data_IF_696367709949
#
_entry.id   IF_696367709949
#
_cell.length_a   1.000
_cell.length_b   1.000
_cell.length_c   1.000
_cell.angle_alpha   90.00
_cell.angle_beta   90.00
_cell.angle_gamma   90.00
#
_symmetry.space_group_name_H-M   'P 1'
#
loop_
_entity.id
_entity.type
_entity.pdbx_description
1 polymer ?
#
# COMPACT_ATOMS: atom_id res chain seq x y z
N UNK A 1 -5.39 -17.37 -15.45
CA UNK A 1 -5.22 -16.36 -16.54
C UNK A 1 -4.78 -14.93 -15.22
N UNK A 2 -4.23 -14.09 -15.57
CA UNK A 2 -4.22 -12.80 -14.42
C UNK A 2 -5.09 -11.82 -15.49
N UNK A 3 -5.59 -10.85 -14.19
CA UNK A 3 -6.60 -9.78 -14.57
C UNK A 3 -5.70 -8.76 -14.50
N UNK A 4 -5.65 -7.56 -15.67
CA UNK A 4 -5.00 -6.88 -15.75
C UNK A 4 -6.26 -6.07 -14.69
N UNK A 5 -5.26 -4.17 -14.60
CA UNK A 5 -6.10 -3.40 -13.49
C UNK A 5 -6.87 -2.36 -14.85
N UNK A 6 -8.04 -2.01 -14.60
CA UNK A 6 -8.60 -1.31 -15.35
C UNK A 6 -8.11 0.18 -14.74
N UNK A 7 -7.70 0.86 -15.54
CA UNK A 7 -7.21 2.17 -15.33
C UNK A 7 -8.45 3.45 -15.06
N UNK A 8 -9.63 3.03 -15.85
CA UNK A 8 -10.91 3.77 -15.86
C UNK A 8 -11.17 3.56 -14.29
N UNK A 9 -11.15 2.60 -13.75
CA UNK A 9 -11.80 2.63 -12.20
C UNK A 9 -10.81 3.11 -10.65
N UNK A 10 -10.94 3.45 -9.82
CA UNK A 10 -10.52 4.29 -8.43
C UNK A 10 -9.72 2.93 -8.09
N UNK A 11 -8.20 2.41 -7.67
CA UNK A 11 -7.50 1.91 -7.25
C UNK A 11 -6.46 2.59 -6.19
N UNK A 12 -6.50 1.68 -5.14
CA UNK A 12 -5.87 1.79 -3.49
C UNK A 12 -4.58 0.57 -3.61
N UNK A 13 -3.09 1.59 -4.37
CA UNK A 13 -1.98 0.26 -3.81
C UNK A 13 -1.26 0.84 -2.56
N UNK A 14 -0.95 -0.67 -2.07
CA UNK A 14 -0.46 -1.04 -0.73
C UNK A 14 0.21 -2.24 -0.81
N UNK A 15 1.40 -2.15 -0.02
CA UNK A 15 2.39 -3.23 0.28
C UNK A 15 2.18 -3.59 2.25
N UNK A 16 2.34 -4.66 2.67
CA UNK A 16 2.14 -4.96 4.17
C UNK A 16 3.22 -4.18 4.79
N UNK A 17 4.25 -4.48 4.07
CA UNK A 17 5.54 -3.80 4.61
C UNK A 17 5.80 -2.14 4.80
N UNK A 18 4.28 -1.28 4.96
CA UNK A 18 4.41 0.17 4.94
C UNK A 18 3.67 -0.08 6.00
N UNK A 19 4.26 0.59 6.73
CA UNK A 19 2.98 0.87 8.45
C UNK A 19 2.17 2.10 7.84
N UNK A 20 2.56 2.61 7.18
CA UNK A 20 1.78 4.35 6.30
C UNK A 20 0.46 3.80 5.85
N UNK A 21 0.67 2.80 4.75
CA UNK A 21 -0.42 1.80 4.29
C UNK A 21 -1.13 1.30 5.21
N UNK A 22 -0.97 0.70 6.39
CA UNK A 22 -1.93 0.26 7.71
C UNK A 22 -2.72 1.67 8.54
N UNK A 23 -2.00 2.85 8.52
CA UNK A 23 -2.33 3.94 9.30
C UNK A 23 -3.38 4.81 7.99
N UNK A 24 -3.32 4.85 6.90
CA UNK A 24 -4.38 5.05 6.08
C UNK A 24 -5.33 3.75 6.00
N UNK A 25 -5.62 3.25 6.22
CA UNK A 25 -6.37 1.90 5.71
C UNK A 25 -7.47 2.15 7.17
N UNK A 26 -6.84 1.98 8.02
CA UNK A 26 -7.87 2.43 9.54
C UNK A 26 -8.44 3.32 9.62
N UNK A 27 -8.24 4.20 8.60
CA UNK A 27 -8.94 5.70 8.62
C UNK A 27 -9.98 5.25 7.16
N UNK A 28 -10.57 4.41 6.72
CA UNK A 28 -11.32 4.06 5.32
C UNK A 28 -12.28 4.07 5.51
N UNK A 29 -13.17 4.68 6.75
CA UNK A 29 -14.44 5.40 7.45
C UNK A 29 -14.49 6.65 6.83
N UNK A 30 -13.11 7.36 6.49
CA UNK A 30 -12.86 8.84 6.35
C UNK A 30 -12.42 8.48 4.83
N UNK A 31 -12.72 8.04 4.06
CA UNK A 31 -11.92 7.43 2.62
C UNK A 31 -13.21 8.34 1.54
N UNK A 32 -13.33 9.38 0.81
CA UNK A 32 -14.71 9.83 -0.10
C UNK A 32 -14.95 8.30 -0.43
N UNK A 33 -16.43 8.76 -0.83
CA UNK A 33 -17.23 7.38 -1.15
C UNK A 33 -16.94 7.41 -2.50
N UNK A 34 -15.83 6.62 -3.07
CA UNK A 34 -15.20 5.74 -3.90
C UNK A 34 -14.93 4.59 -4.35
N UNK A 35 -15.18 3.66 -5.34
CA UNK A 35 -15.06 2.29 -4.96
C UNK A 35 -13.44 2.16 -5.24
N UNK A 36 -12.69 2.12 -4.44
CA UNK A 36 -11.34 1.91 -4.55
C UNK A 36 -11.10 0.43 -4.22
N UNK A 37 -10.86 -0.10 -5.53
CA UNK A 37 -9.73 -1.80 -5.79
C UNK A 37 -8.72 -1.43 -4.49
N UNK A 38 -8.70 -2.35 -3.92
CA UNK A 38 -7.46 -2.53 -3.21
C UNK A 38 -6.39 -3.55 -3.77
N UNK A 39 -4.85 -3.27 -4.15
CA UNK A 39 -4.08 -3.83 -5.15
C UNK A 39 -2.77 -3.92 -4.54
N UNK A 40 -2.76 -5.15 -4.15
CA UNK A 40 -1.43 -5.54 -3.37
C UNK A 40 -0.01 -5.09 -4.73
N UNK A 41 1.19 -4.74 -4.19
CA UNK A 41 2.11 -4.33 -4.91
C UNK A 41 3.42 -4.62 -3.85
N UNK A 42 4.41 -4.47 -5.10
CA UNK A 42 5.75 -4.53 -4.03
C UNK A 42 6.37 -3.29 -3.99
N UNK A 43 6.25 -2.81 -2.89
CA UNK A 43 7.38 -1.63 -2.41
C UNK A 43 8.87 -1.74 -3.10
N UNK A 44 9.18 -3.04 -2.94
CA UNK A 44 10.52 -3.19 -3.49
C UNK A 44 11.16 -3.16 -4.58
N UNK A 45 9.88 -3.73 -5.56
CA UNK A 45 9.83 -3.83 -6.65
C UNK A 45 9.54 -2.48 -7.55
N UNK A 46 8.47 -1.65 -7.23
CA UNK A 46 8.67 -0.26 -7.25
C UNK A 46 9.64 0.46 -6.90
N UNK A 47 10.57 0.91 -5.91
CA UNK A 47 11.55 1.35 -5.86
C UNK A 47 12.91 0.92 -6.47
N UNK A 48 12.79 -0.13 -6.97
CA UNK A 48 13.85 -0.85 -8.03
C UNK A 48 13.54 -0.43 -9.41
N UNK A 49 12.31 -0.78 -9.63
CA UNK A 49 12.06 0.26 -11.12
C UNK A 49 12.42 1.85 -11.18
N UNK A 50 12.18 2.47 -10.03
CA UNK A 50 12.41 3.96 -10.36
C UNK A 50 13.53 4.39 -9.93
N UNK A 51 14.64 3.71 -9.46
CA UNK A 51 15.88 3.78 -8.93
C UNK A 51 15.84 4.13 -7.77
N UNK A 52 14.92 4.29 -6.77
CA UNK A 52 14.87 4.68 -5.57
C UNK A 52 15.89 3.56 -4.46
N UNK A 53 16.88 4.84 -3.52
CA UNK A 53 17.43 4.03 -2.73
C UNK A 53 16.27 3.65 -1.47
N UNK A 54 15.95 2.44 -0.86
CA UNK A 54 15.45 2.18 0.07
C UNK A 54 15.37 2.70 1.10
N UNK A 55 14.11 3.43 2.11
CA UNK A 55 14.68 3.98 3.17
C UNK A 55 15.25 3.43 4.07
N UNK A 56 14.95 2.05 4.22
CA UNK A 56 15.75 1.00 5.21
C UNK A 56 17.04 0.66 5.18
N UNK A 57 17.50 1.44 3.92
CA UNK A 57 18.81 1.12 3.68
C UNK A 57 20.29 2.30 3.88
N UNK A 58 18.98 3.45 4.86
CA UNK A 58 19.75 4.55 5.16
C UNK A 58 19.19 4.40 6.89
N UNK A 59 20.58 4.16 7.89
CA UNK A 59 20.05 3.78 8.97
C UNK A 59 19.33 5.26 9.48
N UNK A 60 19.88 6.47 9.63
CA UNK A 60 18.88 7.39 9.94
C UNK A 60 17.44 7.94 9.94
N UNK A 61 17.25 7.53 8.56
CA UNK A 61 15.46 7.71 7.37
C UNK A 61 14.93 6.42 7.87
N UNK A 62 15.93 5.25 8.32
CA UNK A 62 14.58 3.79 8.67
C UNK A 62 14.63 4.34 9.89
N UNK A 63 15.38 4.75 11.16
CA UNK A 63 14.56 4.88 12.59
C UNK A 63 13.91 6.13 12.80
N UNK A 64 13.64 7.49 11.60
CA UNK A 64 13.08 8.24 11.46
C UNK A 64 11.82 7.71 11.35
N UNK A 65 11.72 6.47 9.95
CA UNK A 65 10.57 5.90 9.52
C UNK A 65 9.74 5.50 10.87
N UNK A 66 10.47 5.06 11.75
CA UNK A 66 9.85 4.05 12.70
C UNK A 66 9.20 4.70 13.57
N UNK A 67 9.95 6.34 14.66
CA UNK A 67 9.49 7.47 15.48
C UNK A 67 8.25 7.99 14.49
N UNK A 68 8.65 7.59 13.50
CA UNK A 68 7.24 8.74 12.08
C UNK A 68 5.95 8.30 12.61
N UNK A 69 6.00 6.85 12.16
CA UNK A 69 4.78 5.92 12.29
C UNK A 69 4.37 5.78 13.32
N UNK A 70 4.97 5.57 14.20
CA UNK A 70 4.75 5.52 15.90
C UNK A 70 3.59 6.68 16.75
N UNK A 71 4.40 8.05 15.99
CA UNK A 71 4.27 9.07 16.21
C UNK A 71 2.49 9.49 15.71
N UNK A 72 2.52 8.98 14.50
CA UNK A 72 1.24 9.47 13.35
C UNK A 72 0.12 8.20 14.13
N UNK A 73 0.87 6.87 14.67
CA UNK A 73 -0.34 6.22 14.75
C UNK A 73 -1.02 6.76 16.26
N UNK A 74 -0.35 7.64 17.26
CA UNK A 74 -0.99 8.41 18.31
C UNK A 74 -1.79 9.49 18.18
N UNK A 75 -0.95 10.37 16.84
CA UNK A 75 -2.28 11.71 16.62
C UNK A 75 -3.29 11.01 15.90
N UNK A 76 -3.52 9.99 15.32
CA UNK A 76 -4.83 9.47 14.56
C UNK A 76 -5.80 8.30 15.62
N UNK A 77 -4.85 8.17 16.99
CA UNK A 77 -5.86 7.29 17.90
C UNK A 77 -5.42 5.51 17.18
N UNK A 78 -4.91 5.45 16.53
CA UNK A 78 -4.86 3.99 16.06
C UNK A 78 -3.89 2.94 17.18
N UNK A 79 -3.99 2.07 16.71
CA UNK A 79 -3.69 1.19 18.13
C UNK A 79 -1.94 0.45 17.10
N UNK A 80 -1.01 0.59 17.77
CA UNK A 80 0.18 0.57 16.64
C UNK A 80 1.61 -0.33 17.62
N UNK A 81 1.97 -0.91 17.10
CA UNK A 81 2.80 -1.93 17.66
C UNK A 81 3.88 -2.45 16.26
N UNK A 82 5.40 -2.21 16.35
CA UNK A 82 5.69 -2.49 14.99
C UNK A 82 6.05 -3.84 15.42
N UNK A 83 5.82 -4.83 14.21
CA UNK A 83 6.38 -6.22 13.92
C UNK A 83 8.45 -6.01 14.62
N UNK A 84 8.95 -7.08 15.17
CA UNK A 84 10.21 -7.19 15.69
C UNK A 84 11.33 -6.97 14.62
N UNK A 85 10.92 -7.45 13.56
CA UNK A 85 12.02 -6.67 12.41
C UNK A 85 11.37 -6.19 11.46
N UNK A 86 11.81 -4.52 11.17
CA UNK A 86 11.50 -3.63 9.92
C UNK A 86 12.94 -3.45 8.59
N UNK A 87 12.49 -3.76 7.67
CA UNK A 87 11.35 -4.26 7.09
C UNK A 87 11.08 -5.54 6.99
N UNK A 88 10.49 -6.41 6.96
CA UNK A 88 10.03 -7.54 6.72
C UNK A 88 10.12 -8.42 5.48
N UNK A 89 9.69 -9.33 4.85
CA UNK A 89 9.50 -10.20 4.03
C UNK A 89 7.93 -9.92 3.81
N UNK A 90 7.66 -9.21 2.88
CA UNK A 90 5.72 -9.18 2.56
C UNK A 90 5.26 -9.84 1.58
N UNK A 91 6.18 -11.21 0.51
CA UNK A 91 5.76 -11.66 -0.61
C UNK A 91 4.65 -12.30 -0.42
N UNK A 92 4.94 -13.24 0.44
CA UNK A 92 3.54 -14.15 0.98
C UNK A 92 2.82 -13.69 1.97
N UNK A 93 2.45 -12.61 2.28
CA UNK A 93 1.23 -11.80 2.23
C UNK A 93 1.03 -11.00 1.50
N UNK A 94 1.26 -10.72 0.37
CA UNK A 94 1.04 -10.07 -0.57
C UNK A 94 -0.08 -11.12 -1.66
N UNK A 95 0.70 -12.33 -1.72
CA UNK A 95 0.25 -12.86 -2.55
C UNK A 95 -1.05 -14.04 -1.49
N UNK A 96 -1.22 -13.76 -0.71
CA UNK A 96 -2.07 -14.29 0.28
C UNK A 96 -3.34 -13.76 0.02
N UNK A 97 -3.64 -11.93 0.48
CA UNK A 97 -4.21 -11.15 -0.67
C UNK A 97 -4.92 -11.46 -1.35
N UNK A 98 -3.94 -11.51 -3.05
CA UNK A 98 -3.86 -11.52 -4.26
C UNK A 98 -4.77 -13.08 -3.90
N UNK A 99 -4.70 -14.35 -3.40
CA UNK A 99 -5.16 -15.74 -3.57
C UNK A 99 -6.54 -15.44 -2.86
N UNK A 100 -7.01 -14.83 -2.14
CA UNK A 100 -8.12 -14.41 -1.31
C UNK A 100 -8.66 -13.65 -1.90
N UNK A 101 -8.50 -12.90 -3.26
CA UNK A 101 -9.20 -11.54 -4.00
C UNK A 101 -9.43 -10.32 -2.59
N UNK A 102 -8.74 -11.24 -1.73
CA UNK A 102 -9.20 -9.80 -0.54
C UNK A 102 -9.78 -8.50 -0.84
N UNK A 103 -10.75 -8.59 0.13
CA UNK A 103 -11.46 -6.94 0.15
C UNK A 103 -10.63 -6.15 1.08
N UNK A 104 -10.94 -4.74 1.13
CA UNK A 104 -10.85 -3.67 2.10
C UNK A 104 -11.03 -4.09 3.77
N UNK A 105 -11.99 -5.27 4.17
CA UNK A 105 -11.73 -5.54 5.77
C UNK A 105 -11.26 -6.79 6.02
N UNK A 106 -11.12 -7.49 4.64
CA UNK A 106 -10.06 -8.88 4.87
C UNK A 106 -8.31 -7.90 5.21
N UNK A 107 -7.97 -7.31 4.23
CA UNK A 107 -6.60 -6.19 3.82
C UNK A 107 -6.35 -6.00 5.18
N UNK A 108 -7.57 -4.98 6.26
CA UNK A 108 -7.26 -4.49 7.10
C UNK A 108 -7.03 -5.42 8.19
N UNK A 109 -8.04 -6.89 8.69
CA UNK A 109 -7.67 -7.92 9.34
C UNK A 109 -6.32 -8.40 9.28
N UNK A 110 -5.84 -8.32 8.01
CA UNK A 110 -3.96 -8.67 7.77
C UNK A 110 -3.14 -7.59 8.35
N UNK A 111 -3.59 -6.35 8.12
CA UNK A 111 -2.53 -5.17 8.45
C UNK A 111 -2.54 -5.49 9.73
N UNK A 112 -3.67 -5.30 10.76
CA UNK A 112 -4.06 -5.68 12.44
C UNK A 112 -3.19 -6.44 13.10
N UNK A 113 -3.13 -7.56 12.63
CA UNK A 113 -2.75 -8.81 12.75
C UNK A 113 -0.75 -8.65 12.79
N UNK A 114 -0.27 -7.39 11.98
CA UNK A 114 1.33 -7.47 11.47
C UNK A 114 1.38 -5.82 12.82
N UNK A 115 0.44 -4.90 12.05
CA UNK A 115 1.18 -3.78 12.75
C UNK A 115 0.48 -2.86 14.04
N UNK A 116 -1.29 -3.99 14.49
CA UNK A 116 -2.07 -3.52 15.70
C UNK A 116 -1.07 -4.62 17.07
N UNK A 117 -1.15 -5.47 16.42
CA UNK A 117 -0.59 -6.51 16.95
C UNK A 117 1.35 -7.13 17.10
N UNK A 118 1.88 -6.67 16.25
CA UNK A 118 3.05 -6.17 16.38
C UNK A 118 3.36 -7.69 15.68
N UNK A 119 3.22 -8.69 15.38
CA UNK A 119 3.32 -10.07 14.46
C UNK A 119 4.53 -9.73 13.48
N UNK A 120 5.31 -11.01 13.38
CA UNK A 120 5.74 -11.21 11.93
C UNK A 120 5.51 -12.11 11.26
N UNK A 121 4.76 -11.69 9.92
CA UNK A 121 3.92 -12.37 9.40
C UNK A 121 5.53 -13.35 8.37
N UNK A 122 6.77 -13.28 8.41
CA UNK A 122 7.80 -13.78 7.38
C UNK A 122 8.33 -15.35 8.12
N UNK A 123 7.93 -15.45 9.32
CA UNK A 123 7.98 -16.88 10.24
C UNK A 123 6.87 -17.53 9.45
N UNK A 124 7.63 -19.00 9.17
CA UNK A 124 6.20 -20.54 9.00
C UNK A 124 5.69 -19.77 10.29
N UNK A 125 5.48 -19.87 11.51
CA UNK A 125 4.56 -19.81 12.75
C UNK A 125 3.20 -18.47 12.52
N UNK A 126 4.53 -17.26 12.17
CA UNK A 126 3.41 -16.24 11.84
C UNK A 126 2.60 -16.05 10.68
N UNK A 127 2.84 -16.30 9.51
CA UNK A 127 2.11 -16.91 8.47
C UNK A 127 0.80 -17.82 8.74
N UNK A 128 1.49 -19.12 9.23
CA UNK A 128 -0.02 -20.11 9.59
C UNK A 128 -0.87 -19.09 10.30
N UNK A 129 -0.40 -18.47 11.52
CA UNK A 129 -1.33 -17.62 12.29
C UNK A 129 -2.40 -16.77 11.72
N UNK A 130 -1.13 -15.49 10.45
CA UNK A 130 -1.99 -15.07 9.39
C UNK A 130 -3.24 -15.63 9.11
N UNK A 131 -2.91 -16.72 8.53
CA UNK A 131 -3.52 -17.33 7.24
C UNK A 131 -5.44 -17.92 8.34
N UNK A 132 -4.56 -18.61 9.56
CA UNK A 132 -5.81 -19.03 10.57
C UNK A 132 -6.75 -17.90 10.56
N UNK A 133 -6.28 -16.35 11.10
CA UNK A 133 -6.56 -15.20 11.11
C UNK A 133 -7.81 -15.16 9.97
N UNK A 134 -7.17 -15.51 8.83
CA UNK A 134 -8.29 -14.55 7.43
C UNK A 134 -9.22 -16.28 7.14
N UNK A 135 -9.09 -16.99 7.62
CA UNK A 135 -9.95 -18.00 7.78
C UNK A 135 -9.58 -19.11 6.57
N UNK A 136 -7.74 -19.06 6.65
CA UNK A 136 -6.96 -19.59 5.71
C UNK A 136 -6.68 -21.10 6.27
N UNK A 137 -7.29 -22.45 6.15
CA UNK A 137 -6.22 -23.48 6.61
C UNK A 137 -4.99 -23.59 5.79
N UNK A 138 -5.34 -23.19 4.48
CA UNK A 138 -3.60 -24.03 3.44
C UNK A 138 -3.19 -22.65 2.71
N UNK A 139 -2.80 -21.51 3.93
CA UNK A 139 -1.91 -20.21 3.12
C UNK A 139 -0.83 -21.13 2.28
N UNK A 140 -0.07 -21.72 3.01
CA UNK A 140 0.80 -22.12 2.20
C UNK A 140 0.99 -22.69 0.43
N UNK A 141 -0.29 -23.59 0.50
CA UNK A 141 -0.81 -24.14 -1.00
C UNK A 141 -1.05 -23.03 -2.17
N UNK A 142 -1.81 -22.52 -1.05
CA UNK A 142 -2.47 -20.99 -2.13
C UNK A 142 -1.81 -20.04 -2.63
N UNK A 143 -0.44 -19.88 -2.00
CA UNK A 143 0.81 -18.59 -2.14
C UNK A 143 1.51 -19.10 -3.47
N UNK A 144 1.71 -20.82 -3.48
CA UNK A 144 2.39 -21.57 -4.42
C UNK A 144 2.10 -21.46 -5.84
N UNK A 145 0.27 -21.34 -5.85
CA UNK A 145 -0.02 -21.08 -7.10
C UNK A 145 0.70 -20.18 -8.31
N UNK A 146 1.37 -20.59 -9.32
CA UNK A 146 2.10 -19.99 -10.43
C UNK A 146 0.96 -18.95 -10.79
N UNK A 147 -0.38 -19.00 -10.80
CA UNK A 147 -1.26 -17.90 -10.66
C UNK A 147 -1.08 -16.49 -10.12
N UNK A 148 -1.05 -17.01 -8.78
CA UNK A 148 -0.84 -15.67 -7.97
C UNK A 148 0.30 -14.94 -7.99
N UNK A 149 1.57 -15.84 -7.99
CA UNK A 149 2.66 -15.00 -8.36
C UNK A 149 3.16 -14.38 -9.77
N UNK A 150 2.08 -14.86 -10.69
CA UNK A 150 2.31 -14.04 -11.79
C UNK A 150 1.08 -12.89 -12.18
N UNK A 151 -0.25 -13.32 -10.70
CA UNK A 151 -1.19 -11.92 -10.38
C UNK A 151 -0.19 -10.90 -9.68
N UNK A 152 0.75 -11.21 -9.13
CA UNK A 152 1.71 -9.36 -8.73
C UNK A 152 2.55 -9.23 -9.13
N UNK A 153 3.03 -9.79 -10.37
CA UNK A 153 4.18 -9.65 -11.39
C UNK A 153 3.27 -8.71 -12.12
N UNK A 154 2.01 -9.18 -12.49
CA UNK A 154 1.05 -8.13 -13.06
C UNK A 154 0.53 -6.86 -12.23
N UNK A 155 0.37 -7.02 -11.44
CA UNK A 155 -0.03 -5.69 -10.62
C UNK A 155 0.96 -4.78 -10.28
N UNK A 156 2.17 -5.08 -10.39
CA UNK A 156 3.21 -4.62 -10.11
C UNK A 156 3.65 -3.65 -11.33
N UNK A 157 3.80 -4.24 -12.25
CA UNK A 157 3.63 -3.94 -14.08
C UNK A 157 2.87 -2.93 -14.29
N UNK A 158 1.86 -3.11 -14.18
CA UNK A 158 -0.12 -2.00 -14.06
C UNK A 158 0.46 -0.98 -13.61
N UNK A 159 0.66 -1.09 -11.93
CA UNK A 159 1.49 0.20 -10.70
C UNK A 159 2.06 0.83 -11.60
N UNK A 160 3.33 0.44 -12.15
CA UNK A 160 4.24 0.91 -12.93
C UNK A 160 4.33 1.73 -13.93
N UNK A 161 3.31 0.84 -14.94
CA UNK A 161 2.83 1.73 -16.01
C UNK A 161 1.65 3.04 -15.81
N UNK A 162 1.12 3.11 -14.93
CA UNK A 162 0.43 4.48 -14.06
C UNK A 162 1.29 4.95 -13.25
N UNK A 163 2.74 5.15 -13.23
CA UNK A 163 3.58 6.01 -12.48
C UNK A 163 3.72 5.93 -11.00
N UNK A 164 3.10 4.67 -10.82
CA UNK A 164 3.01 4.53 -9.09
C UNK A 164 4.51 4.31 -8.69
N UNK A 165 4.83 5.11 -7.66
CA UNK A 165 6.17 5.02 -7.35
C UNK A 165 6.23 4.63 -5.53
N UNK A 166 5.27 4.33 -5.07
CA UNK A 166 5.63 4.19 -3.59
C UNK A 166 3.77 3.53 -3.16
N UNK A 167 3.93 3.56 -1.78
CA UNK A 167 2.43 2.82 -1.26
C UNK A 167 2.83 3.70 0.27
N UNK A 168 1.38 3.88 0.72
CA UNK A 168 -0.01 3.93 -0.25
C UNK A 168 -0.31 5.00 -1.17
N UNK A 169 -0.94 4.20 -2.47
CA UNK A 169 -1.39 5.55 -3.30
C UNK A 169 -2.85 5.15 -3.48
N UNK A 170 -3.70 6.54 -4.09
CA UNK A 170 -4.54 5.88 -4.09
C UNK A 170 -4.46 6.50 -5.63
N UNK A 171 -5.68 5.56 -6.69
CA UNK A 171 -5.54 6.34 -7.99
C UNK A 171 -7.41 6.94 -8.46
N UNK A 172 -6.98 7.74 -8.25
CA UNK A 172 -8.53 8.10 -8.72
C UNK A 172 -8.20 9.58 -9.84
N UNK A 173 -9.59 9.70 -10.59
CA UNK A 173 -9.32 10.78 -11.54
C UNK A 173 -8.38 11.27 -12.27
N UNK A 174 -7.50 10.32 -13.00
CA UNK A 174 -6.13 9.86 -13.59
C UNK A 174 -5.48 10.42 -12.73
N UNK A 175 -4.97 10.41 -11.32
CA UNK A 175 -4.32 11.23 -10.68
C UNK A 175 -3.92 10.33 -9.53
N UNK A 176 -2.61 10.44 -8.99
CA UNK A 176 -2.16 10.01 -8.24
C UNK A 176 -1.90 10.90 -6.94
N UNK A 177 -2.04 9.81 -5.73
CA UNK A 177 -2.42 10.51 -4.47
C UNK A 177 -1.25 9.67 -3.41
N UNK A 178 -0.05 10.47 -3.22
CA UNK A 178 0.72 9.45 -2.77
C UNK A 178 1.19 9.54 -1.56
N UNK A 179 0.90 8.41 -0.24
CA UNK A 179 1.52 8.72 1.33
C UNK A 179 -0.02 9.15 2.15
N UNK A 180 -0.34 8.36 3.58
CA UNK A 180 -1.03 8.51 4.37
C UNK A 180 -1.45 10.01 4.13
N UNK A 181 -0.46 11.21 4.26
CA UNK A 181 -0.95 12.38 4.53
C UNK A 181 -1.62 13.39 3.55
N UNK A 182 -1.54 12.57 2.35
CA UNK A 182 -2.43 12.65 0.89
C UNK A 182 -4.14 12.91 1.34
N UNK A 183 -4.34 11.68 2.06
CA UNK A 183 -5.92 11.81 2.83
C UNK A 183 -6.21 13.30 2.01
N UNK A 184 -6.02 14.34 3.02
CA UNK A 184 -6.83 15.56 2.95
C UNK A 184 -7.01 15.92 1.19
N UNK A 185 -6.26 15.91 0.83
CA UNK A 185 -5.96 15.89 -0.47
C UNK A 185 -7.31 14.80 -1.60
N UNK A 186 -7.00 13.85 -1.17
CA UNK A 186 -7.95 12.67 -1.87
C UNK A 186 -9.37 13.05 -1.59
N UNK A 187 -9.65 13.64 -0.65
CA UNK A 187 -10.63 14.35 -0.12
C UNK A 187 -11.67 15.45 -0.86
N UNK A 188 -10.25 16.30 -0.70
CA UNK A 188 -11.10 17.73 -1.72
C UNK A 188 -11.02 16.90 -2.75
N UNK A 189 -9.85 16.60 -3.69
CA UNK A 189 -10.09 16.60 -5.47
C UNK A 189 -11.44 15.44 -5.61
N UNK A 190 -12.10 14.61 -4.72
CA UNK A 190 -12.76 13.88 -4.66
C UNK A 190 -14.36 14.86 -4.48
N UNK A 191 -14.41 15.83 -3.96
CA UNK A 191 -15.51 17.00 -4.04
C UNK A 191 -15.29 17.71 -4.86
N UNK A 192 -13.93 18.69 -4.97
CA UNK A 192 -14.02 19.67 -6.38
C UNK A 192 -12.58 18.77 -7.24
N UNK A 193 -13.30 18.17 -8.65
CA UNK A 193 -12.52 17.32 -9.14
C UNK A 193 -12.07 18.52 -10.12
N UNK A 194 -12.97 19.83 -10.47
CA UNK A 194 -12.14 20.74 -11.07
C UNK A 194 -10.99 21.32 -10.84
N UNK A 195 -10.21 21.44 -9.66
CA UNK A 195 -9.18 22.11 -8.93
C UNK A 195 -7.98 21.12 -9.40
N UNK A 196 -7.74 20.04 -10.01
CA UNK A 196 -6.52 19.49 -10.69
C UNK A 196 -6.22 20.23 -12.46
N UNK A 197 -7.89 20.91 -12.77
CA UNK A 197 -8.28 21.99 -13.99
C UNK A 197 -7.67 22.73 -13.74
N UNK A 198 -7.32 23.56 -12.70
CA UNK A 198 -7.43 24.61 -12.33
C UNK A 198 -5.80 25.71 -12.77
N UNK A 199 -6.26 26.59 -13.30
CA UNK A 199 -4.86 27.56 -13.98
C UNK A 199 -3.42 27.24 -13.22
N UNK A 200 -4.07 27.85 -11.72
CA UNK A 200 -2.71 27.48 -11.57
C UNK A 200 -1.70 26.03 -11.46
N UNK A 201 -2.91 24.88 -10.90
CA UNK A 201 -2.51 23.45 -11.00
C UNK A 201 -1.68 23.00 -12.03
N UNK A 202 -2.89 23.22 -13.02
CA UNK A 202 -1.77 23.27 -14.72
C UNK A 202 -0.44 23.65 -14.80
N UNK A 203 -0.24 25.47 -14.05
CA UNK A 203 0.93 25.65 -14.03
C UNK A 203 2.41 24.72 -13.69
N UNK A 204 1.79 24.36 -12.17
CA UNK A 204 2.85 23.94 -11.51
C UNK A 204 3.67 22.52 -11.91
N UNK A 205 2.25 22.07 -12.60
CA UNK A 205 2.63 21.04 -12.95
C UNK A 205 3.24 20.83 -14.16
N UNK A 206 3.31 21.72 -15.12
CA UNK A 206 4.14 22.09 -16.55
C UNK A 206 5.94 22.43 -15.98
N UNK A 207 5.90 22.76 -14.70
CA UNK A 207 7.50 23.52 -14.67
C UNK A 207 8.58 22.67 -14.68
N UNK A 208 9.51 22.80 -15.40
CA UNK A 208 10.49 22.54 -15.74
C UNK A 208 11.45 21.72 -14.46
N UNK A 209 11.83 20.18 -14.41
CA UNK A 209 12.76 19.61 -13.25
C UNK A 209 13.94 21.07 -13.31
N UNK A 210 14.19 22.00 -11.94
CA UNK A 210 15.28 22.63 -11.92
C UNK A 210 16.74 22.03 -12.05
N UNK A 211 17.45 21.58 -10.73
CA UNK A 211 18.58 20.96 -11.13
C UNK A 211 18.83 19.81 -11.99
N UNK A 212 19.37 19.81 -12.47
CA UNK A 212 19.84 18.05 -12.88
C UNK A 212 20.19 16.82 -11.84
#
# INVERSE_FOLDING_TARGET
MTTGLDTAQPAWFFDFVSPFSYLLLEQHDKWPDVPFEPVAVSLMDLQRHWGQRPSADVPAKRVFTYRHALFRAEQLGIRFKMPPAHPFDSDKVLRLAIALRADIVTVLEMYRFIWREGNDPSTPEGFAALCERVGVGHGDELIEFEETSAQLARNNADAIALGVFGVPTFWMNKQLFWGEDALPMVLYCARTPNWLESSEVKRISTLPKGRA
#
